data_IF_244287969549
#
_entry.id   IF_244287969549
#
_cell.length_a   1.000
_cell.length_b   1.000
_cell.length_c   1.000
_cell.angle_alpha   90.00
_cell.angle_beta   90.00
_cell.angle_gamma   90.00
#
_symmetry.space_group_name_H-M   'P 1'
#
loop_
_entity.id
_entity.type
_entity.pdbx_description
1 polymer ?
#
# COMPACT_ATOMS: atom_id res chain seq x y z
N UNK A 1 -25.16 -27.70 -30.75
CA UNK A 1 -25.06 -27.04 -28.98
C UNK A 1 -24.09 -25.75 -29.51
N UNK A 2 -25.05 -24.78 -30.08
CA UNK A 2 -24.62 -23.78 -30.41
C UNK A 2 -24.56 -22.73 -29.13
N UNK A 3 -23.16 -22.71 -29.20
CA UNK A 3 -22.32 -21.84 -27.56
C UNK A 3 -22.95 -20.66 -28.06
N UNK A 4 -24.36 -20.07 -27.50
CA UNK A 4 -24.70 -18.44 -27.23
C UNK A 4 -23.72 -17.94 -27.11
N UNK A 5 -23.28 -16.95 -27.98
CA UNK A 5 -22.05 -15.70 -28.32
C UNK A 5 -22.63 -14.66 -27.36
N UNK A 6 -23.07 -14.60 -26.43
CA UNK A 6 -23.68 -13.63 -25.45
C UNK A 6 -22.73 -12.61 -25.28
N UNK A 7 -23.15 -11.68 -25.87
CA UNK A 7 -22.45 -10.13 -25.75
C UNK A 7 -21.93 -9.96 -24.56
N UNK A 8 -20.52 -10.06 -24.26
CA UNK A 8 -19.78 -9.65 -22.92
C UNK A 8 -20.32 -8.13 -22.51
N UNK A 9 -21.11 -7.84 -21.47
CA UNK A 9 -21.27 -6.54 -20.93
C UNK A 9 -19.98 -5.98 -20.25
N UNK A 10 -19.97 -4.51 -19.86
CA UNK A 10 -19.17 -4.04 -19.20
C UNK A 10 -19.13 -4.44 -17.96
N UNK A 11 -20.52 -4.28 -17.48
CA UNK A 11 -20.89 -4.88 -16.11
C UNK A 11 -20.36 -6.47 -16.09
N UNK A 12 -20.40 -7.47 -16.79
CA UNK A 12 -19.52 -8.55 -16.50
C UNK A 12 -18.93 -8.50 -15.68
N UNK A 13 -17.81 -8.19 -16.98
CA UNK A 13 -16.45 -7.89 -16.84
C UNK A 13 -15.62 -7.19 -15.22
N UNK A 14 -16.66 -6.18 -14.92
CA UNK A 14 -16.58 -5.18 -13.71
C UNK A 14 -16.75 -6.55 -12.47
N UNK A 15 -17.74 -6.64 -12.45
CA UNK A 15 -18.66 -8.16 -12.02
C UNK A 15 -17.24 -9.28 -11.69
N UNK A 16 -16.65 -9.67 -12.66
CA UNK A 16 -15.78 -10.89 -12.28
C UNK A 16 -14.66 -10.21 -11.62
N UNK A 17 -14.04 -8.49 -11.86
CA UNK A 17 -12.76 -8.21 -11.42
C UNK A 17 -13.18 -7.71 -9.93
N UNK A 18 -14.18 -7.66 -9.41
CA UNK A 18 -14.91 -7.36 -8.26
C UNK A 18 -14.56 -8.68 -7.42
N UNK A 19 -15.19 -9.93 -8.40
CA UNK A 19 -15.06 -11.44 -7.36
C UNK A 19 -13.82 -12.13 -7.31
N UNK A 20 -12.82 -12.12 -8.05
CA UNK A 20 -11.44 -12.49 -8.18
C UNK A 20 -10.59 -11.64 -7.58
N UNK A 21 -11.10 -10.60 -6.67
CA UNK A 21 -10.05 -9.67 -6.01
C UNK A 21 -8.90 -8.91 -6.70
N UNK A 22 -9.09 -8.73 -7.96
CA UNK A 22 -7.97 -7.70 -8.37
C UNK A 22 -8.18 -6.44 -8.25
N UNK A 23 -9.63 -6.01 -8.14
CA UNK A 23 -9.95 -4.38 -7.85
C UNK A 23 -9.26 -4.51 -6.26
N UNK A 24 -9.48 -4.99 -5.62
CA UNK A 24 -8.23 -4.99 -3.86
C UNK A 24 -7.26 -4.67 -4.69
N UNK A 25 -6.52 -5.45 -5.21
CA UNK A 25 -5.03 -5.96 -5.21
C UNK A 25 -4.86 -4.53 -6.20
N UNK A 26 -5.31 -4.06 -7.36
CA UNK A 26 -5.46 -2.32 -7.87
C UNK A 26 -5.58 -1.71 -6.32
N UNK A 27 -6.44 -1.41 -5.89
CA UNK A 27 -6.51 -0.92 -4.49
C UNK A 27 -5.33 -0.26 -3.77
N UNK A 28 -5.15 -1.55 -3.63
CA UNK A 28 -3.69 -1.81 -2.13
C UNK A 28 -2.45 -1.42 -3.07
N UNK A 29 -2.04 -1.51 -4.44
CA UNK A 29 -1.19 -0.90 -5.06
C UNK A 29 -1.34 0.46 -5.51
N UNK A 30 -2.31 1.02 -5.71
CA UNK A 30 -2.68 3.06 -5.86
C UNK A 30 -2.51 2.77 -4.20
N UNK A 31 -2.76 2.45 -3.29
CA UNK A 31 -1.94 3.08 -1.85
C UNK A 31 -0.63 2.73 -1.57
N UNK A 32 0.01 1.95 -1.78
CA UNK A 32 1.65 1.55 -2.31
C UNK A 32 2.34 2.79 -2.60
N UNK A 33 1.97 3.24 -4.01
CA UNK A 33 2.76 4.14 -4.77
C UNK A 33 2.11 5.38 -4.30
N UNK A 34 1.26 5.69 -3.52
CA UNK A 34 1.00 6.74 -3.36
C UNK A 34 1.69 6.97 -2.02
N UNK A 35 1.45 6.22 -0.81
CA UNK A 35 2.47 6.27 0.26
C UNK A 35 4.02 6.00 0.01
N UNK A 36 4.53 5.39 -1.23
CA UNK A 36 5.98 5.80 -1.66
C UNK A 36 6.11 7.61 -2.20
N UNK A 37 4.85 8.23 -2.38
CA UNK A 37 5.07 9.30 -3.18
C UNK A 37 5.77 10.36 -1.74
N UNK A 38 7.58 10.20 -2.75
CA UNK A 38 7.95 11.60 -1.70
C UNK A 38 7.51 12.64 -2.03
N UNK A 39 7.17 13.60 -3.20
CA UNK A 39 6.33 14.46 -3.81
C UNK A 39 5.45 15.25 -3.01
N UNK A 40 4.25 14.20 -2.86
CA UNK A 40 3.00 14.08 -2.43
C UNK A 40 3.40 14.80 -0.72
N UNK A 41 4.13 13.88 -0.14
CA UNK A 41 4.90 13.40 1.34
C UNK A 41 5.72 15.25 1.41
N UNK A 42 6.71 15.63 0.92
CA UNK A 42 7.26 17.05 0.65
C UNK A 42 6.17 17.94 0.70
N UNK A 43 5.59 18.02 -0.21
CA UNK A 43 4.55 18.65 -0.05
C UNK A 43 3.51 19.28 1.07
N UNK A 44 3.01 17.68 1.51
CA UNK A 44 2.02 18.06 3.11
C UNK A 44 3.02 18.27 4.00
N UNK A 45 4.59 18.20 4.21
CA UNK A 45 5.04 19.01 5.40
C UNK A 45 5.55 20.11 5.10
N UNK A 46 5.67 20.59 3.69
CA UNK A 46 5.38 22.06 3.57
C UNK A 46 4.63 22.61 3.67
N UNK A 47 3.03 22.25 3.56
CA UNK A 47 1.57 23.01 3.94
C UNK A 47 1.68 22.62 5.35
N UNK A 48 2.60 22.13 6.21
CA UNK A 48 1.94 21.93 7.86
C UNK A 48 3.31 22.95 8.28
N UNK A 49 4.49 23.08 7.58
CA UNK A 49 5.18 24.26 7.67
C UNK A 49 5.21 25.50 7.56
N UNK A 50 3.90 25.54 6.68
CA UNK A 50 3.19 26.94 6.28
C UNK A 50 1.59 27.14 7.26
N UNK A 51 1.35 26.30 8.05
CA UNK A 51 0.48 26.25 8.73
C UNK A 51 -0.07 27.41 9.69
N UNK A 52 -1.02 27.90 9.30
CA UNK A 52 -1.38 29.09 10.61
C UNK A 52 -1.25 28.95 11.61
N UNK A 53 -2.26 27.74 11.62
CA UNK A 53 -2.56 27.37 13.63
C UNK A 53 -0.86 26.76 13.74
N UNK A 54 -0.12 26.48 13.23
CA UNK A 54 1.58 26.42 13.62
C UNK A 54 2.12 27.83 13.90
N UNK A 55 1.83 28.63 12.95
CA UNK A 55 2.61 29.97 12.85
C UNK A 55 1.71 31.21 13.27
N UNK A 56 1.01 30.99 14.38
CA UNK A 56 -0.37 31.99 14.91
C UNK A 56 0.49 32.01 16.38
N UNK A 57 1.05 33.34 16.80
CA UNK A 57 1.38 33.81 18.27
C UNK A 57 0.39 32.86 19.39
N UNK A 58 0.90 32.12 20.49
CA UNK A 58 0.28 31.68 21.26
C UNK A 58 -0.07 30.20 20.86
N UNK A 59 0.40 29.57 19.69
CA UNK A 59 0.36 28.34 19.49
C UNK A 59 0.97 27.42 20.28
N UNK A 60 2.10 27.75 20.94
CA UNK A 60 3.07 26.88 22.01
C UNK A 60 2.03 27.22 23.28
N UNK A 61 1.39 27.35 23.67
CA UNK A 61 0.36 27.74 24.88
C UNK A 61 -0.80 26.59 24.68
N UNK A 62 -1.14 25.86 23.41
CA UNK A 62 -2.36 24.95 23.26
C UNK A 62 -1.94 23.41 24.26
N UNK A 63 -2.55 22.73 23.72
CA UNK A 63 -2.26 21.87 23.97
C UNK A 63 -1.98 20.48 22.71
N UNK A 64 -1.23 19.65 22.73
CA UNK A 64 -0.99 19.20 21.66
C UNK A 64 -1.66 18.71 20.85
N UNK A 65 -3.17 18.22 21.34
CA UNK A 65 -4.68 17.62 21.00
C UNK A 65 -5.12 19.09 19.95
N UNK A 66 -5.22 19.84 21.01
CA UNK A 66 -5.73 20.98 19.92
C UNK A 66 -4.95 21.41 18.89
N UNK A 67 -3.57 21.25 18.86
CA UNK A 67 -3.08 21.75 18.09
C UNK A 67 -3.00 20.82 16.62
N UNK A 68 -3.26 19.56 16.91
CA UNK A 68 -3.13 18.68 15.87
C UNK A 68 -4.53 18.39 15.37
N UNK A 69 -5.55 18.40 16.13
CA UNK A 69 -7.07 18.81 15.25
C UNK A 69 -7.73 19.92 15.02
N UNK A 70 -6.46 21.47 15.39
CA UNK A 70 -6.53 22.39 14.41
C UNK A 70 -6.04 22.33 13.25
N UNK A 71 -4.75 21.88 13.42
CA UNK A 71 -4.05 21.60 12.18
C UNK A 71 -4.50 20.83 10.69
N UNK A 72 -5.12 19.73 11.41
CA UNK A 72 -6.37 18.43 10.53
C UNK A 72 -7.33 19.38 10.19
N UNK A 73 -7.81 19.86 10.66
CA UNK A 73 -9.21 20.98 10.45
C UNK A 73 -8.50 21.61 9.27
N UNK A 74 -7.80 22.46 9.72
CA UNK A 74 -6.88 23.18 7.94
C UNK A 74 -6.20 22.64 7.09
N UNK A 75 -5.86 21.26 7.40
CA UNK A 75 -4.62 20.65 6.23
C UNK A 75 -5.61 19.50 5.35
N UNK A 76 -6.45 18.87 6.12
CA UNK A 76 -7.31 17.78 5.62
C UNK A 76 -7.67 18.26 4.40
N UNK A 77 -8.43 18.92 4.01
CA UNK A 77 -8.99 19.20 3.08
C UNK A 77 -8.31 19.37 1.65
N UNK A 78 -7.10 20.41 1.85
CA UNK A 78 -6.38 20.49 0.51
C UNK A 78 -5.39 19.17 0.17
N UNK A 79 -4.98 17.98 1.33
CA UNK A 79 -3.73 17.08 1.54
C UNK A 79 -4.72 16.04 0.84
N UNK A 80 -6.05 16.05 1.30
CA UNK A 80 -6.65 14.78 0.25
C UNK A 80 -7.10 15.44 -1.02
N UNK A 81 -7.20 16.69 -1.51
CA UNK A 81 -7.38 17.08 -2.66
C UNK A 81 -5.93 16.86 -4.00
N UNK A 82 -5.20 16.98 -2.93
CA UNK A 82 -3.65 16.85 -3.56
C UNK A 82 -3.36 15.20 -3.93
N UNK A 83 -3.48 14.49 -2.72
CA UNK A 83 -3.99 13.12 -2.89
C UNK A 83 -4.87 12.36 -3.66
N UNK A 84 -6.27 13.12 -3.76
CA UNK A 84 -6.77 12.76 -5.14
C UNK A 84 -6.94 12.88 -6.54
N UNK A 85 -5.89 14.26 -6.44
CA UNK A 85 -5.57 14.71 -7.96
C UNK A 85 -4.01 13.10 -8.20
N UNK A 86 -2.90 12.86 -7.24
CA UNK A 86 -2.49 11.86 -7.26
C UNK A 86 -3.01 10.87 -7.99
N UNK A 87 -3.99 9.97 -7.10
CA UNK A 87 -4.51 9.03 -7.45
C UNK A 87 -5.30 8.93 -9.02
N UNK A 88 -5.83 10.10 -9.81
CA UNK A 88 -6.54 10.27 -10.47
C UNK A 88 -5.00 10.40 -11.97
N UNK A 89 -3.99 11.17 -11.79
CA UNK A 89 -2.96 10.95 -12.55
C UNK A 89 -2.66 9.65 -12.61
N UNK A 90 -2.14 8.67 -11.70
CA UNK A 90 -1.59 7.43 -11.45
C UNK A 90 -2.70 6.48 -12.36
N UNK A 91 -4.15 6.66 -12.31
CA UNK A 91 -5.31 5.64 -12.96
C UNK A 91 -5.30 5.78 -14.31
N UNK A 92 -4.94 7.28 -14.79
CA UNK A 92 -4.94 7.81 -15.90
C UNK A 92 -3.54 7.64 -16.93
N UNK A 93 -2.64 7.53 -16.43
CA UNK A 93 -1.58 7.31 -16.73
C UNK A 93 -1.31 5.71 -18.11
N UNK A 94 -0.65 5.83 -19.28
CA UNK A 94 -0.84 5.13 -20.22
C UNK A 94 0.48 4.62 -20.09
N UNK A 95 1.47 4.73 -19.32
CA UNK A 95 2.56 4.05 -18.85
C UNK A 95 2.98 3.48 -18.28
N UNK A 96 2.15 3.62 -16.87
CA UNK A 96 2.96 2.70 -15.52
C UNK A 96 1.48 1.87 -15.39
N UNK A 97 0.72 2.69 -14.18
CA UNK A 97 -0.41 1.90 -13.94
C UNK A 97 -1.91 1.42 -14.61
N UNK A 98 -2.17 2.87 -15.12
CA UNK A 98 -3.26 3.35 -15.92
C UNK A 98 -3.03 1.99 -16.79
N UNK A 99 -2.13 1.78 -17.54
CA UNK A 99 -1.76 0.66 -18.45
C UNK A 99 -2.04 -0.81 -18.19
N UNK A 100 -1.35 -1.16 -16.71
CA UNK A 100 -2.12 -2.32 -15.95
C UNK A 100 -3.51 -2.84 -16.06
N UNK A 101 -4.06 -1.58 -15.54
CA UNK A 101 -5.52 -1.87 -15.21
C UNK A 101 -6.22 -1.89 -16.59
N UNK A 102 -5.76 -1.33 -17.73
CA UNK A 102 -6.04 -1.58 -19.13
C UNK A 102 -6.38 -2.58 -19.71
N UNK A 103 -5.29 -3.58 -19.48
CA UNK A 103 -4.03 -4.76 -19.61
C UNK A 103 -5.29 -5.87 -18.98
N UNK A 104 -5.32 -5.77 -17.40
CA UNK A 104 -6.21 -6.51 -16.69
C UNK A 104 -7.85 -6.36 -16.94
N UNK A 105 -8.17 -5.38 -17.36
CA UNK A 105 -9.80 -5.19 -18.08
C UNK A 105 -9.97 -6.26 -19.02
N UNK A 106 -8.60 -5.51 -20.21
CA UNK A 106 -8.73 -6.39 -21.62
C UNK A 106 -8.58 -7.89 -21.32
N UNK A 107 -7.81 -8.55 -20.15
CA UNK A 107 -7.49 -9.91 -20.20
C UNK A 107 -8.75 -10.37 -19.70
N UNK A 108 -9.73 -10.30 -18.46
CA UNK A 108 -11.04 -10.33 -18.39
C UNK A 108 -12.16 -10.62 -19.32
N UNK A 109 -11.98 -9.51 -20.50
CA UNK A 109 -12.61 -9.52 -21.30
C UNK A 109 -12.74 -10.29 -22.29
N UNK A 110 -11.40 -10.48 -22.67
CA UNK A 110 -10.84 -11.87 -23.89
C UNK A 110 -11.33 -13.11 -23.26
N UNK A 111 -11.19 -13.25 -21.77
CA UNK A 111 -12.01 -14.56 -21.02
C UNK A 111 -12.75 -14.76 -20.82
N UNK A 112 -14.04 -13.85 -20.43
CA UNK A 112 -15.46 -14.09 -20.91
C UNK A 112 -15.96 -14.17 -22.32
N UNK A 113 -15.04 -13.55 -23.61
CA UNK A 113 -15.68 -13.79 -24.52
C UNK A 113 -15.48 -14.90 -25.51
N UNK A 114 -14.89 -16.18 -24.54
CA UNK A 114 -14.03 -17.03 -24.98
C UNK A 114 -12.89 -17.01 -26.23
N UNK A 115 -12.45 -15.72 -26.22
CA UNK A 115 -10.84 -15.15 -27.35
C UNK A 115 -10.00 -15.72 -26.72
N UNK A 116 -9.72 -15.94 -25.18
CA UNK A 116 -8.54 -16.92 -24.46
C UNK A 116 -8.26 -17.87 -25.29
N UNK A 117 -7.15 -17.83 -26.00
CA UNK A 117 -6.49 -18.79 -26.69
C UNK A 117 -6.01 -19.81 -25.69
N UNK A 118 -5.55 -21.23 -26.09
CA UNK A 118 -5.86 -22.09 -25.16
C UNK A 118 -3.77 -22.28 -25.26
N UNK A 119 -3.60 -21.30 -24.39
CA UNK A 119 -2.41 -21.30 -23.66
C UNK A 119 -2.17 -22.17 -22.87
N UNK A 120 -1.60 -23.14 -22.65
CA UNK A 120 -1.02 -23.99 -21.99
C UNK A 120 -0.79 -23.23 -20.63
N UNK A 121 -0.64 -23.55 -18.90
CA UNK A 121 -1.00 -23.02 -18.07
C UNK A 121 0.63 -22.22 -18.01
N UNK A 122 0.44 -20.99 -18.04
CA UNK A 122 1.27 -20.07 -17.55
C UNK A 122 1.92 -20.24 -15.86
N UNK A 123 3.39 -20.75 -15.88
CA UNK A 123 3.56 -21.11 -14.78
C UNK A 123 3.43 -20.02 -13.52
N UNK A 124 2.55 -20.02 -12.51
CA UNK A 124 2.62 -19.30 -11.46
C UNK A 124 4.40 -19.43 -10.97
N UNK A 125 4.37 -18.10 -10.84
CA UNK A 125 5.36 -17.23 -10.47
C UNK A 125 5.25 -16.52 -9.39
N UNK A 126 4.26 -17.64 -8.06
CA UNK A 126 4.91 -17.62 -7.23
C UNK A 126 6.09 -18.19 -6.98
N UNK A 127 7.63 -17.17 -7.10
CA UNK A 127 8.51 -17.18 -6.06
C UNK A 127 9.54 -15.97 -6.25
N UNK A 128 10.19 -15.01 -5.76
CA UNK A 128 11.14 -14.56 -6.00
C UNK A 128 12.45 -15.31 -6.12
N UNK A 129 13.33 -14.85 -7.38
CA UNK A 129 14.63 -15.53 -7.26
C UNK A 129 15.65 -14.84 -6.01
N UNK A 130 15.83 -15.77 -5.37
CA UNK A 130 17.00 -16.05 -4.12
C UNK A 130 17.86 -16.97 -4.91
N UNK A 131 18.45 -15.76 -5.96
CA UNK A 131 19.73 -16.88 -6.42
C UNK A 131 20.62 -17.31 -5.49
N UNK A 132 20.56 -18.40 -5.42
CA UNK A 132 21.78 -19.41 -5.13
C UNK A 132 22.87 -19.79 -6.02
N UNK A 133 23.94 -19.15 -6.37
CA UNK A 133 24.86 -19.49 -6.94
C UNK A 133 25.13 -20.83 -6.74
N UNK A 134 25.13 -21.75 -7.91
CA UNK A 134 25.84 -22.76 -8.18
C UNK A 134 27.45 -22.75 -8.91
N UNK A 135 28.34 -22.77 -8.44
CA UNK A 135 29.89 -22.65 -9.31
C UNK A 135 30.46 -24.17 -9.57
N UNK A 136 30.39 -24.27 -10.60
CA UNK A 136 30.62 -25.56 -11.93
C UNK A 136 32.43 -24.88 -12.05
N UNK A 137 33.13 -25.72 -11.73
CA UNK A 137 34.76 -25.98 -11.56
C UNK A 137 35.23 -26.59 -12.95
N UNK A 138 36.81 -25.49 -13.31
CA UNK A 138 37.12 -26.46 -14.36
C UNK A 138 38.32 -25.79 -15.27
N UNK A 139 39.25 -25.45 -14.90
CA UNK A 139 40.60 -25.32 -15.73
C UNK A 139 40.96 -24.48 -16.40
N UNK A 140 42.21 -23.41 -16.84
CA UNK A 140 43.56 -23.40 -16.42
C UNK A 140 44.31 -22.49 -17.04
N UNK A 141 44.40 -21.15 -17.10
CA UNK A 141 46.32 -21.08 -17.44
C UNK A 141 46.31 -19.34 -16.52
N UNK A 142 47.76 -19.61 -16.04
CA UNK A 142 48.63 -18.86 -15.50
C UNK A 142 48.96 -17.52 -15.74
N UNK A 143 48.55 -16.09 -14.46
CA UNK A 143 50.34 -15.74 -14.60
C UNK A 143 50.14 -15.10 -13.19
N UNK A 144 51.08 -14.55 -12.31
CA UNK A 144 51.90 -14.46 -11.52
C UNK A 144 51.64 -12.85 -11.28
N UNK A 145 51.34 -12.41 -10.26
CA UNK A 145 52.64 -11.07 -9.47
C UNK A 145 51.74 -11.02 -7.68
N UNK A 146 52.81 -10.65 -7.02
CA UNK A 146 52.79 -10.72 -5.72
C UNK A 146 51.95 -9.25 -5.21
N UNK A 147 51.29 -9.18 -3.41
CA UNK A 147 52.00 -8.86 -3.09
C UNK A 147 50.99 -9.49 -1.47
N UNK A 148 50.59 -9.88 -0.41
CA UNK A 148 51.45 -9.70 0.84
C UNK A 148 50.70 -8.78 1.56
N UNK A 149 50.35 -9.51 2.71
CA UNK A 149 49.90 -8.88 4.50
C UNK A 149 48.49 -9.05 4.59
N UNK A 150 47.76 -9.99 5.85
CA UNK A 150 48.62 -10.04 7.13
C UNK A 150 47.99 -10.76 8.13
N UNK A 151 48.04 -12.44 8.24
CA UNK A 151 47.73 -12.72 9.96
C UNK A 151 46.00 -12.30 9.83
N UNK A 152 45.54 -13.88 11.67
CA UNK A 152 44.52 -14.67 11.42
C UNK A 152 44.28 -14.21 12.63
N UNK A 153 42.74 -14.58 12.84
CA UNK A 153 42.11 -15.00 14.32
C UNK A 153 40.81 -15.91 13.53
N UNK A 154 41.27 -17.29 14.40
CA UNK A 154 40.24 -18.15 15.22
C UNK A 154 39.49 -18.32 15.96
N UNK A 155 38.74 -19.15 16.12
CA UNK A 155 37.96 -19.89 17.02
C UNK A 155 36.67 -19.58 17.14
N UNK A 156 35.53 -20.39 16.31
CA UNK A 156 34.68 -21.22 16.83
C UNK A 156 34.16 -21.61 18.24
N UNK A 157 32.63 -22.07 18.11
CA UNK A 157 31.60 -22.28 19.12
C UNK A 157 30.68 -21.23 19.87
N UNK A 158 29.02 -21.25 19.24
CA UNK A 158 28.12 -22.22 20.28
C UNK A 158 26.54 -21.80 20.03
N UNK A 159 26.52 -22.45 20.03
CA UNK A 159 24.49 -23.11 20.03
C UNK A 159 24.32 -22.17 21.57
N UNK A 160 23.02 -21.91 21.60
CA UNK A 160 21.82 -22.38 22.47
C UNK A 160 20.36 -21.73 22.73
N UNK A 161 19.41 -22.52 22.22
CA UNK A 161 18.27 -22.39 22.80
C UNK A 161 17.71 -21.87 23.55
N UNK A 162 16.35 -21.32 24.27
CA UNK A 162 15.33 -21.88 25.12
C UNK A 162 14.31 -20.70 25.34
N UNK A 163 12.66 -21.11 25.26
CA UNK A 163 12.09 -20.43 25.25
C UNK A 163 11.25 -20.27 26.60
N UNK A 164 10.84 -18.95 27.01
CA UNK A 164 9.49 -19.42 28.38
C UNK A 164 8.34 -18.72 28.14
N UNK A 165 7.71 -19.47 29.08
CA UNK A 165 6.51 -18.92 28.58
C UNK A 165 5.64 -18.32 30.25
N UNK A 166 4.51 -18.35 30.16
CA UNK A 166 3.99 -17.78 31.13
C UNK A 166 3.54 -16.40 32.11
N UNK A 167 2.51 -15.94 32.73
CA UNK A 167 2.26 -14.47 33.27
C UNK A 167 0.83 -13.80 33.32
N UNK A 168 0.06 -15.13 33.95
CA UNK A 168 -1.46 -14.54 33.37
C UNK A 168 -1.67 -13.98 34.81
N UNK A 169 -2.46 -12.90 34.97
CA UNK A 169 -3.46 -12.64 36.13
C UNK A 169 -4.97 -11.33 35.65
N UNK A 170 -5.93 -11.70 35.85
CA UNK A 170 -7.13 -11.19 36.43
C UNK A 170 -7.05 -9.97 36.72
N UNK A 171 -8.50 -9.08 35.89
CA UNK A 171 -9.88 -9.40 36.73
C UNK A 171 -10.23 -8.28 37.22
N UNK A 172 -11.07 -7.86 36.75
CA UNK A 172 -12.46 -6.56 37.23
C UNK A 172 -12.01 -5.11 37.01
N UNK A 173 -13.04 -4.57 36.60
CA UNK A 173 -14.01 -3.93 37.46
C UNK A 173 -15.06 -3.37 36.07
N UNK A 174 -16.39 -3.19 36.32
CA UNK A 174 -17.76 -2.68 35.98
C UNK A 174 -17.75 -1.06 36.18
N UNK A 175 -18.11 -0.39 35.43
CA UNK A 175 -19.86 0.67 35.91
C UNK A 175 -19.59 1.41 34.44
N UNK A 176 -20.62 1.77 33.66
CA UNK A 176 -21.91 2.34 33.77
C UNK A 176 -22.39 3.62 33.17
N UNK A 177 -22.37 4.36 32.95
CA UNK A 177 -24.03 4.23 31.42
C UNK A 177 -23.98 5.62 30.42
N UNK A 178 -24.59 5.58 29.63
CA UNK A 178 -24.37 6.43 28.13
C UNK A 178 -24.93 7.73 28.55
N UNK A 179 -24.51 8.42 27.33
CA UNK A 179 -25.05 9.57 27.22
C UNK A 179 -25.78 10.27 26.40
N UNK A 180 -26.58 10.77 27.06
CA UNK A 180 -28.37 11.67 26.38
C UNK A 180 -27.87 12.68 25.64
N UNK A 181 -28.93 12.18 24.16
CA UNK A 181 -28.61 13.26 22.86
C UNK A 181 -29.71 14.32 23.38
N UNK A 182 -29.51 15.56 22.57
CA UNK A 182 -30.20 16.76 22.66
C UNK A 182 -30.74 17.03 21.32
N UNK A 183 -31.51 16.74 20.94
CA UNK A 183 -32.18 17.33 19.75
C UNK A 183 -33.08 18.33 19.54
N UNK A 184 -32.49 19.81 19.05
CA UNK A 184 -32.40 20.91 18.61
C UNK A 184 -34.49 20.88 17.90
N UNK A 185 -34.90 22.40 18.04
CA UNK A 185 -36.23 22.68 17.78
C UNK A 185 -36.06 23.25 16.58
N UNK A 186 -37.00 22.71 15.16
CA UNK A 186 -36.79 23.22 13.78
C UNK A 186 -37.97 24.39 13.87
N UNK A 187 -37.06 25.71 13.50
CA UNK A 187 -37.40 27.11 12.82
C UNK A 187 -37.47 27.83 11.91
N UNK A 188 -37.84 27.15 10.48
CA UNK A 188 -37.50 28.29 9.57
C UNK A 188 -38.29 29.42 9.63
N UNK A 189 -37.56 30.63 9.09
CA UNK A 189 -38.80 31.13 8.77
C UNK A 189 -38.71 31.56 6.86
N UNK A 190 -39.82 31.70 6.85
CA UNK A 190 -40.05 32.11 5.51
C UNK A 190 -40.47 33.39 5.57
N UNK A 191 -39.76 34.41 4.18
CA UNK A 191 -40.22 35.47 3.52
C UNK A 191 -38.47 36.21 2.84
#
# INVERSE_FOLDING_TARGET
>A
MESSSSVISPEDVLESLMNDGTIDALRLKIINQLKANEELKNTTIKMAEQSKVLNTPGAEKQTKRELFDALRQELEAPVLEKASKSVWELILDNNGLGKEINEMVERVFCRLSGRESPLFPLQDVGTWPNKKNQNETGKELANESKEKENSPSASKKRNFSEMNAEGAYEAASRSGDPPTIPEESTKSPQA
#
